data_IF_941457099321
#
_entry.id   IF_941457099321
#
_cell.length_a   1.000
_cell.length_b   1.000
_cell.length_c   1.000
_cell.angle_alpha   90.00
_cell.angle_beta   90.00
_cell.angle_gamma   90.00
#
_symmetry.space_group_name_H-M   'P 1'
#
loop_
_entity.id
_entity.type
_entity.pdbx_description
1 polymer ?
#
# COMPACT_ATOMS: atom_id res chain seq x y z
N UNK A 1 -14.32 0.50 -17.27
CA UNK A 1 -13.04 0.37 -16.86
C UNK A 1 -12.71 -0.12 -15.68
N UNK A 2 -11.73 -1.24 -15.75
CA UNK A 2 -11.51 -1.56 -14.44
C UNK A 2 -10.42 -0.70 -13.29
N UNK A 3 -11.06 -0.11 -12.42
CA UNK A 3 -10.57 0.93 -11.37
C UNK A 3 -10.90 0.19 -9.55
N UNK A 4 -9.32 0.41 -9.18
CA UNK A 4 -9.04 0.09 -7.48
C UNK A 4 -8.88 1.22 -7.24
N UNK A 5 -9.54 1.05 -5.84
CA UNK A 5 -9.44 2.22 -4.42
C UNK A 5 -8.18 1.38 -3.70
N UNK A 6 -6.70 1.93 -3.59
CA UNK A 6 -5.85 1.20 -2.93
C UNK A 6 -5.23 2.27 -1.42
N UNK A 7 -4.77 1.44 -0.93
CA UNK A 7 -4.05 2.80 0.64
C UNK A 7 -2.47 1.83 0.19
N UNK A 8 -1.19 2.76 0.34
CA UNK A 8 0.24 2.06 0.18
C UNK A 8 0.87 2.91 1.24
N UNK A 9 1.86 2.11 1.76
CA UNK A 9 2.99 2.68 2.62
C UNK A 9 4.23 2.55 1.70
N UNK A 10 4.91 3.67 1.30
CA UNK A 10 6.55 3.24 1.18
C UNK A 10 6.90 3.81 2.49
N UNK A 11 8.35 2.90 2.39
CA UNK A 11 9.06 2.92 3.81
C UNK A 11 10.75 2.39 3.18
N UNK A 12 11.83 3.28 3.59
CA UNK A 12 13.15 2.95 2.82
C UNK A 12 13.29 1.67 3.31
N UNK A 13 13.38 0.90 5.07
CA UNK A 13 13.79 -0.17 4.56
C UNK A 13 12.64 -1.62 4.82
N UNK A 14 13.26 -2.57 4.20
CA UNK A 14 12.36 -4.11 4.97
C UNK A 14 12.21 -3.80 5.98
N UNK A 15 12.68 -3.94 6.84
CA UNK A 15 12.89 -3.48 8.37
C UNK A 15 11.73 -3.38 8.67
N UNK A 16 11.35 -1.77 8.21
CA UNK A 16 10.10 -0.78 8.73
C UNK A 16 9.13 -1.61 8.11
N UNK A 17 9.04 -2.26 6.68
CA UNK A 17 7.74 -2.89 6.33
C UNK A 17 7.24 -4.21 6.80
N UNK A 18 8.43 -4.77 7.61
CA UNK A 18 7.85 -5.83 8.12
C UNK A 18 7.45 -5.48 9.70
N UNK A 19 7.72 -4.49 10.30
CA UNK A 19 7.20 -3.64 11.50
C UNK A 19 5.84 -3.52 11.37
N UNK A 20 5.87 -3.08 10.33
CA UNK A 20 4.53 -2.45 10.10
C UNK A 20 3.53 -3.86 9.42
N UNK A 21 3.50 -4.37 8.87
CA UNK A 21 3.50 -5.86 8.61
C UNK A 21 2.69 -6.67 9.76
N UNK A 22 3.78 -6.48 11.06
CA UNK A 22 3.33 -7.14 12.52
C UNK A 22 3.04 -6.40 13.05
N UNK A 23 2.79 -4.96 13.20
CA UNK A 23 1.69 -4.22 13.73
C UNK A 23 0.13 -4.02 13.29
N UNK A 24 0.14 -4.25 11.59
CA UNK A 24 -1.15 -4.44 10.89
C UNK A 24 -1.53 -6.02 11.33
N UNK A 25 -0.71 -6.93 11.60
CA UNK A 25 -1.51 -8.44 12.34
C UNK A 25 -1.94 -8.04 14.01
N UNK A 26 -1.16 -7.39 14.81
CA UNK A 26 -1.66 -7.18 15.97
C UNK A 26 -3.01 -6.59 15.70
N UNK A 27 -3.59 -5.36 14.93
CA UNK A 27 -4.82 -4.82 14.84
C UNK A 27 -4.80 -3.00 14.70
N UNK A 28 -3.74 -3.07 14.29
CA UNK A 28 -3.21 -1.42 14.42
C UNK A 28 -3.83 -1.02 12.87
N UNK A 29 -4.26 0.47 12.98
CA UNK A 29 -4.99 1.18 11.55
C UNK A 29 -3.69 1.57 10.94
N UNK A 30 -4.01 0.96 9.51
CA UNK A 30 -3.00 1.40 8.19
C UNK A 30 -2.71 3.12 7.82
N UNK A 31 -3.74 3.09 8.14
CA UNK A 31 -3.76 5.12 8.15
C UNK A 31 -2.92 5.82 9.34
N UNK A 32 -3.16 5.05 10.59
CA UNK A 32 -1.80 5.77 11.31
C UNK A 32 -0.70 5.41 10.88
N UNK A 33 0.00 4.27 10.49
CA UNK A 33 1.31 3.44 9.79
C UNK A 33 1.37 4.40 9.14
N UNK A 34 0.65 4.57 8.20
CA UNK A 34 1.00 5.47 6.55
C UNK A 34 1.19 6.36 7.22
N UNK A 35 0.55 7.59 7.93
CA UNK A 35 0.86 8.89 8.57
C UNK A 35 2.38 8.88 9.17
N UNK A 36 3.09 7.89 10.03
CA UNK A 36 4.19 7.81 10.79
C UNK A 36 5.03 7.17 9.83
N UNK A 37 4.94 6.28 8.83
CA UNK A 37 6.07 6.10 8.00
C UNK A 37 6.31 6.08 6.46
N UNK A 38 4.79 6.84 6.34
CA UNK A 38 5.20 6.69 4.64
C UNK A 38 5.89 7.92 4.23
N UNK A 39 7.13 7.35 3.38
CA UNK A 39 7.35 8.57 2.93
C UNK A 39 6.83 8.99 1.60
N UNK A 40 6.09 8.80 1.29
CA UNK A 40 5.23 9.85 0.09
C UNK A 40 4.26 10.95 0.46
N UNK A 41 4.02 11.97 0.23
CA UNK A 41 3.02 13.14 0.28
C UNK A 41 1.61 12.18 0.85
N UNK A 42 1.52 11.05 -0.03
CA UNK A 42 0.00 10.39 0.47
C UNK A 42 -0.10 9.93 1.64
N UNK A 43 0.83 10.50 2.32
CA UNK A 43 1.13 9.82 4.02
C UNK A 43 0.17 10.35 5.18
N UNK A 44 0.03 11.84 4.17
CA UNK A 44 -0.72 13.09 5.07
C UNK A 44 -2.36 12.05 4.81
N UNK A 45 -2.67 11.61 3.98
CA UNK A 45 -4.15 11.08 3.63
C UNK A 45 -4.01 9.44 4.86
N UNK A 46 -2.59 9.20 5.23
CA UNK A 46 -2.60 7.80 6.08
C UNK A 46 -2.35 6.37 4.39
N UNK A 47 -1.80 7.25 3.47
CA UNK A 47 -1.72 6.51 2.00
C UNK A 47 -2.87 6.15 1.14
N UNK A 48 -3.85 6.72 0.84
CA UNK A 48 -4.56 6.78 0.75
C UNK A 48 -4.55 6.82 -0.27
N UNK A 49 -4.64 6.52 -2.05
CA UNK A 49 -4.13 7.31 -3.01
C UNK A 49 -5.36 7.31 -4.41
N UNK A 50 -6.47 7.10 -3.49
CA UNK A 50 -7.75 7.05 -4.12
C UNK A 50 -8.14 5.63 -5.38
N UNK A 51 -8.95 6.25 -6.15
CA UNK A 51 -9.42 4.98 -7.18
C UNK A 51 -8.66 5.64 -8.40
N UNK A 52 -7.65 4.66 -8.97
CA UNK A 52 -6.73 4.93 -10.40
C UNK A 52 -6.61 3.22 -10.98
N UNK A 53 -6.61 3.59 -12.20
CA UNK A 53 -7.18 2.43 -13.04
C UNK A 53 -5.48 1.86 -13.53
N UNK A 54 -6.09 0.72 -14.01
CA UNK A 54 -4.76 -0.63 -14.59
C UNK A 54 -3.32 0.48 -15.48
N UNK A 55 -2.03 0.80 -15.16
CA UNK A 55 -1.06 1.65 -15.56
C UNK A 55 -1.04 2.62 -15.53
N UNK A 56 -1.46 3.21 -14.05
CA UNK A 56 -1.36 4.58 -13.44
C UNK A 56 -0.38 4.38 -12.22
N UNK A 57 -0.10 3.55 -11.67
CA UNK A 57 0.76 3.13 -10.94
C UNK A 57 2.07 1.98 -11.24
N UNK A 58 2.88 1.80 -10.51
CA UNK A 58 4.31 1.26 -10.54
C UNK A 58 3.43 -0.39 -10.96
N UNK A 59 4.48 -0.94 -12.21
CA UNK A 59 4.10 -2.34 -12.08
C UNK A 59 3.76 -3.31 -11.27
N UNK A 60 4.42 -3.26 -10.19
CA UNK A 60 4.74 -4.31 -9.22
C UNK A 60 3.31 -4.13 -8.21
N UNK A 61 2.98 -2.79 -8.04
CA UNK A 61 1.62 -2.32 -7.10
C UNK A 61 0.63 -2.64 -8.33
N UNK A 62 0.85 -2.76 -9.61
CA UNK A 62 -0.43 -2.99 -10.25
C UNK A 62 -0.90 -4.44 -10.91
N UNK A 63 -0.24 -5.22 -10.99
CA UNK A 63 -0.05 -6.70 -10.34
C UNK A 63 -0.69 -6.72 -9.27
N UNK A 64 -0.51 -6.42 -8.16
CA UNK A 64 -0.94 -6.65 -6.89
C UNK A 64 -2.28 -6.17 -6.75
N UNK A 65 -2.47 -5.20 -6.83
CA UNK A 65 -3.89 -4.48 -6.80
C UNK A 65 -5.22 -5.15 -7.72
N UNK A 66 -5.10 -5.56 -8.94
CA UNK A 66 -5.42 -5.88 -9.78
C UNK A 66 -5.29 -7.62 -9.96
N UNK A 67 -4.35 -8.37 -9.64
CA UNK A 67 -4.32 -9.78 -9.25
C UNK A 67 -4.49 -10.32 -8.11
N UNK A 68 -4.60 -9.65 -6.62
CA UNK A 68 -4.67 -10.49 -5.35
C UNK A 68 -6.08 -9.98 -5.02
N UNK A 69 -6.45 -10.59 -3.83
CA UNK A 69 -7.81 -10.01 -3.20
C UNK A 69 -8.08 -8.50 -2.38
N UNK A 70 -9.04 -8.28 -2.98
CA UNK A 70 -9.16 -6.88 -2.11
C UNK A 70 -9.05 -7.18 -0.40
N UNK A 71 -9.41 -6.16 -0.14
CA UNK A 71 -9.46 -5.92 1.56
C UNK A 71 -8.33 -6.77 2.83
N UNK A 72 -7.34 -7.12 1.68
CA UNK A 72 -5.95 -7.54 2.37
C UNK A 72 -5.12 -6.69 2.19
N UNK A 73 -3.62 -7.51 3.13
CA UNK A 73 -2.74 -6.34 3.10
C UNK A 73 -1.75 -6.99 2.06
N UNK A 74 -1.15 -6.55 1.30
CA UNK A 74 0.16 -7.11 0.29
C UNK A 74 1.34 -6.01 0.82
N UNK A 75 2.51 -7.06 0.72
CA UNK A 75 3.70 -6.87 1.05
C UNK A 75 4.39 -7.72 2.24
N UNK A 76 5.98 -7.00 1.87
CA UNK A 76 6.22 -5.90 1.24
C UNK A 76 6.79 -6.21 -0.18
N UNK A 77 6.80 -5.08 -0.79
CA UNK A 77 6.94 -5.15 -2.80
C UNK A 77 8.11 -4.21 -2.13
N UNK A 78 9.15 -4.79 -3.37
CA UNK A 78 10.25 -3.56 -3.05
C UNK A 78 10.26 -3.36 -4.84
N UNK A 79 10.82 -1.73 -4.70
CA UNK A 79 10.50 -1.10 -6.08
C UNK A 79 12.02 -0.05 -6.06
N UNK A 80 11.83 0.49 -6.80
CA UNK A 80 12.82 1.31 -7.06
C UNK A 80 13.04 2.42 -5.75
N UNK A 81 12.10 3.12 -5.42
CA UNK A 81 11.63 3.75 -4.04
C UNK A 81 11.85 3.23 -3.04
N UNK A 82 12.14 2.32 -2.59
CA UNK A 82 12.18 1.36 -1.53
C UNK A 82 11.42 0.21 -1.39
N UNK A 83 10.67 0.40 0.02
CA UNK A 83 9.54 -1.04 0.20
C UNK A 83 7.80 -0.26 0.28
N UNK A 84 7.40 -1.40 -0.64
CA UNK A 84 5.59 -0.59 -0.30
C UNK A 84 5.33 -1.95 0.45
N UNK A 85 3.89 -1.11 1.36
CA UNK A 85 2.96 -2.05 1.48
C UNK A 85 1.31 -1.56 0.92
N UNK A 86 1.13 -2.39 0.20
CA UNK A 86 -0.40 -2.29 -0.78
C UNK A 86 -1.68 -2.82 0.34
N UNK A 87 -2.98 -2.04 0.35
CA UNK A 87 -4.23 -2.28 0.86
C UNK A 87 -4.92 -2.02 -0.08
N UNK A 88 -5.62 -3.06 -0.71
CA UNK A 88 -6.86 -2.58 -1.96
C UNK A 88 -7.51 -2.78 -0.86
N UNK A 89 -8.95 -1.65 -1.17
CA UNK A 89 -10.60 -1.17 -0.61
C UNK A 89 -11.26 -1.34 -1.34
N UNK A 90 -11.46 -1.37 -2.59
CA UNK A 90 -12.52 -2.09 -3.33
C UNK A 90 -11.75 -1.78 -4.87
N UNK A 91 -12.12 -2.76 -5.91
CA UNK A 91 -12.29 -3.12 -7.11
C UNK A 91 -13.75 -3.07 -7.98
N UNK A 92 -13.40 -2.21 -8.94
CA UNK A 92 -14.61 -2.22 -9.92
C UNK A 92 -14.29 -2.49 -11.36
#
# INVERSE_FOLDING_TARGET
MARAHALHILVKTQEEAEALKKQLASGKKFGDLARKHSLCPSGKKGGDLGEFGRGQMVPAFDKVVFGKPTLEVHGPIKTKFGWHLIKTLSRT
#
